data_IF_770394185041
#
_entry.id   IF_770394185041
#
_cell.length_a   1.000
_cell.length_b   1.000
_cell.length_c   1.000
_cell.angle_alpha   90.00
_cell.angle_beta   90.00
_cell.angle_gamma   90.00
#
_symmetry.space_group_name_H-M   'P 1'
#
loop_
_entity.id
_entity.type
_entity.pdbx_description
1 polymer ?
#
# COMPACT_ATOMS: atom_id res chain seq x y z
N UNK A 1 2.03 0.95 -4.92
CA UNK A 1 3.50 -0.05 -5.03
C UNK A 1 3.55 -0.83 -4.17
N UNK A 2 3.99 -0.25 -2.97
CA UNK A 2 4.81 -0.43 -1.47
C UNK A 2 3.20 -1.33 -0.83
N UNK A 3 2.03 -0.53 -0.71
CA UNK A 3 1.14 -1.61 -0.34
C UNK A 3 0.79 -2.33 -1.38
N UNK A 4 0.86 -2.61 -2.88
CA UNK A 4 0.50 -3.82 -3.22
C UNK A 4 1.97 -5.08 -3.26
N UNK A 5 2.73 -4.31 -2.59
CA UNK A 5 4.27 -5.36 -2.54
C UNK A 5 3.69 -6.50 -0.97
N UNK A 6 3.30 -5.35 -0.30
CA UNK A 6 2.89 -6.04 1.12
C UNK A 6 2.02 -7.32 0.85
N UNK A 7 0.82 -6.58 0.39
CA UNK A 7 -0.15 -7.65 -0.07
C UNK A 7 -0.19 -8.91 -0.83
N UNK A 8 1.28 -8.60 -1.71
CA UNK A 8 1.75 -9.57 -2.68
C UNK A 8 2.33 -10.36 -1.52
N UNK A 9 3.09 -9.72 -0.68
CA UNK A 9 3.89 -11.14 0.51
C UNK A 9 2.89 -11.53 1.26
N UNK A 10 1.76 -11.11 1.88
CA UNK A 10 0.85 -11.62 2.58
C UNK A 10 0.09 -12.21 1.68
N UNK A 11 -0.16 -12.81 0.70
CA UNK A 11 -0.91 -13.95 -0.11
C UNK A 11 0.11 -14.48 -0.71
N UNK A 12 1.32 -15.06 0.34
CA UNK A 12 2.49 -15.86 0.21
C UNK A 12 3.63 -16.07 -0.69
N UNK A 13 3.77 -14.53 -1.59
CA UNK A 13 5.20 -14.87 -2.44
C UNK A 13 6.45 -14.13 -1.45
N UNK A 14 7.15 -14.85 -2.20
CA UNK A 14 8.56 -15.11 -1.53
C UNK A 14 9.52 -14.17 -2.25
N UNK A 15 9.33 -13.60 -3.61
CA UNK A 15 10.09 -12.51 -4.03
C UNK A 15 10.07 -10.80 -3.76
N UNK A 16 11.32 -10.46 -4.08
CA UNK A 16 11.49 -9.07 -3.81
C UNK A 16 10.05 -8.24 -4.48
N UNK A 17 10.80 -7.13 -3.98
CA UNK A 17 10.02 -6.20 -4.75
C UNK A 17 10.84 -5.89 -6.12
N UNK A 18 9.70 -5.74 -7.17
CA UNK A 18 10.43 -5.24 -8.28
C UNK A 18 9.15 -4.31 -9.13
N UNK A 19 9.88 -3.93 -9.86
CA UNK A 19 9.42 -2.52 -10.59
C UNK A 19 8.99 -3.48 -11.56
N UNK A 20 7.15 -3.57 -11.49
CA UNK A 20 6.37 -4.36 -12.35
C UNK A 20 6.35 -3.18 -13.60
N UNK A 21 6.51 -3.13 -14.40
CA UNK A 21 7.05 -1.54 -15.24
C UNK A 21 5.64 -2.43 -16.43
N UNK A 22 5.43 -3.62 -16.62
CA UNK A 22 4.77 -4.16 -17.33
C UNK A 22 3.15 -4.70 -17.49
N UNK A 23 2.84 -4.92 -16.60
CA UNK A 23 1.54 -5.90 -16.39
C UNK A 23 0.40 -5.12 -15.82
N UNK A 24 0.58 -3.72 -14.76
CA UNK A 24 -0.57 -3.48 -14.17
C UNK A 24 -0.42 -1.73 -13.76
N UNK A 25 0.72 -1.05 -14.32
CA UNK A 25 0.40 0.25 -13.75
C UNK A 25 0.85 1.21 -14.99
N UNK A 26 0.91 1.01 -16.40
CA UNK A 26 1.04 2.05 -17.71
C UNK A 26 -0.22 1.87 -17.70
N UNK A 27 -0.73 3.59 -18.00
CA UNK A 27 -1.65 4.48 -18.13
C UNK A 27 -3.11 4.01 -17.26
N UNK A 28 -3.24 3.49 -15.72
CA UNK A 28 -4.07 3.06 -15.25
C UNK A 28 -5.36 3.92 -15.21
N UNK A 29 -4.42 5.39 -14.64
CA UNK A 29 -5.76 6.14 -14.51
C UNK A 29 -6.85 6.92 -15.22
N UNK A 30 -5.78 6.84 -16.65
CA UNK A 30 -6.78 7.11 -17.88
C UNK A 30 -7.20 6.00 -18.40
N UNK A 31 -6.73 4.66 -18.26
CA UNK A 31 -7.59 3.57 -18.96
C UNK A 31 -9.01 3.00 -18.14
N UNK A 32 -8.74 3.24 -16.94
CA UNK A 32 -9.82 3.47 -15.59
C UNK A 32 -11.13 4.62 -16.21
N UNK A 33 -10.65 5.72 -16.29
CA UNK A 33 -11.37 6.68 -16.36
C UNK A 33 -12.21 6.24 -18.14
N UNK A 34 -11.46 6.08 -18.88
CA UNK A 34 -11.61 5.55 -20.19
C UNK A 34 -13.12 5.00 -20.16
N UNK A 35 -13.19 3.50 -19.28
CA UNK A 35 -13.96 2.40 -19.37
C UNK A 35 -14.90 3.03 -18.63
N UNK A 36 -14.67 3.48 -17.48
CA UNK A 36 -15.94 4.38 -16.97
C UNK A 36 -17.03 5.34 -17.66
N UNK A 37 -15.98 6.17 -18.86
CA UNK A 37 -16.77 7.26 -19.13
C UNK A 37 -17.38 6.34 -20.26
N UNK A 38 -16.83 5.29 -20.96
CA UNK A 38 -17.60 4.52 -22.16
C UNK A 38 -19.12 4.23 -21.38
N UNK A 39 -19.56 4.10 -20.15
CA UNK A 39 -20.23 3.28 -19.72
C UNK A 39 -21.33 4.35 -19.27
N UNK A 40 -20.86 4.94 -18.83
CA UNK A 40 -21.52 6.38 -17.63
C UNK A 40 -21.67 7.72 -18.64
N UNK A 41 -20.88 7.95 -18.93
CA UNK A 41 -20.57 8.93 -19.67
C UNK A 41 -19.42 10.23 -19.28
N UNK A 42 -19.08 11.24 -19.39
CA UNK A 42 -18.34 12.05 -18.98
C UNK A 42 -18.24 13.35 -18.14
N UNK A 43 -19.64 13.23 -18.12
CA UNK A 43 -20.23 14.27 -17.24
C UNK A 43 -20.97 13.61 -15.86
N UNK A 44 -21.10 12.26 -15.75
CA UNK A 44 -21.32 11.82 -14.37
C UNK A 44 -20.55 10.98 -14.12
N UNK A 45 -19.11 11.14 -14.30
CA UNK A 45 -17.94 11.35 -13.48
C UNK A 45 -17.40 12.15 -12.40
N UNK A 46 -17.78 11.98 -11.44
CA UNK A 46 -16.96 12.77 -10.10
C UNK A 46 -15.68 12.65 -9.88
N UNK A 47 -14.40 12.99 -10.65
CA UNK A 47 -13.06 12.74 -10.68
C UNK A 47 -12.66 13.82 -9.52
N UNK A 48 -12.02 13.30 -8.52
CA UNK A 48 -11.25 13.95 -7.55
C UNK A 48 -9.65 13.15 -7.36
N UNK A 49 -8.95 14.32 -6.71
CA UNK A 49 -7.52 14.04 -6.81
C UNK A 49 -7.60 13.33 -5.41
N UNK A 50 -6.62 12.28 -5.30
CA UNK A 50 -6.40 12.31 -3.88
C UNK A 50 -5.03 11.90 -3.21
N UNK A 51 -5.40 13.17 -2.45
CA UNK A 51 -4.00 14.31 -2.27
C UNK A 51 -4.70 15.12 -1.03
N UNK A 52 -4.62 14.84 0.59
CA UNK A 52 -4.98 15.33 1.28
C UNK A 52 -4.85 16.96 1.30
N UNK A 53 -4.17 17.38 0.65
CA UNK A 53 -4.28 19.02 0.46
C UNK A 53 -5.19 19.05 -0.42
N UNK A 54 -6.29 18.30 -1.39
CA UNK A 54 -6.89 18.40 -2.22
C UNK A 54 -8.33 17.79 -1.54
N UNK A 55 -8.45 17.24 -0.23
CA UNK A 55 -9.27 16.66 -0.05
C UNK A 55 -10.40 17.84 1.17
N UNK A 56 -11.65 17.93 0.97
CA UNK A 56 -12.52 18.64 1.64
C UNK A 56 -12.28 18.49 3.67
N UNK A 57 -11.96 19.71 3.99
CA UNK A 57 -11.46 19.72 5.38
C UNK A 57 -9.80 19.07 5.46
N UNK A 58 -9.35 19.00 4.63
CA UNK A 58 -7.99 17.61 4.97
C UNK A 58 -8.25 16.28 5.43
N UNK A 59 -9.49 15.85 5.01
CA UNK A 59 -10.20 14.54 4.95
C UNK A 59 -10.70 13.67 4.51
N UNK A 60 -10.52 12.49 3.80
CA UNK A 60 -10.64 11.88 2.97
C UNK A 60 -12.26 11.50 2.96
N UNK A 61 -12.78 10.89 4.51
CA UNK A 61 -14.03 10.78 4.38
C UNK A 61 -14.99 11.71 4.58
N UNK A 62 -14.85 12.57 4.90
CA UNK A 62 -15.07 14.22 4.73
C UNK A 62 -15.43 14.93 3.17
N UNK A 63 -14.38 14.39 2.31
CA UNK A 63 -14.22 14.57 0.94
C UNK A 63 -15.30 13.86 0.15
N UNK A 64 -15.16 12.75 0.56
CA UNK A 64 -16.67 11.56 -0.10
C UNK A 64 -17.84 11.97 0.34
N UNK A 65 -18.22 12.31 1.37
CA UNK A 65 -19.19 12.60 1.82
C UNK A 65 -19.74 13.73 1.55
N UNK A 66 -18.86 14.77 1.55
CA UNK A 66 -19.28 16.23 0.80
C UNK A 66 -19.10 15.64 -0.60
N UNK A 67 -18.24 14.96 -1.37
CA UNK A 67 -18.67 15.06 -2.76
C UNK A 67 -19.67 14.45 -3.47
N UNK A 68 -20.35 13.68 -2.92
CA UNK A 68 -22.14 12.56 -3.39
C UNK A 68 -22.97 14.20 -2.70
N UNK A 69 -22.69 15.16 -2.35
CA UNK A 69 -23.95 16.26 -1.71
C UNK A 69 -24.31 15.69 -0.36
N UNK A 70 -23.57 14.78 0.33
CA UNK A 70 -24.02 14.72 1.79
C UNK A 70 -23.42 15.61 2.82
N UNK A 71 -24.27 15.71 3.89
CA UNK A 71 -23.74 16.38 5.18
C UNK A 71 -22.88 15.47 6.01
N UNK A 72 -21.72 15.51 6.14
CA UNK A 72 -21.17 15.21 7.61
C UNK A 72 -22.01 15.14 8.51
N UNK A 73 -21.94 14.26 9.68
CA UNK A 73 -22.85 14.23 10.98
C UNK A 73 -21.81 13.24 11.56
N UNK A 74 -22.10 13.30 13.04
CA UNK A 74 -21.97 12.65 14.09
C UNK A 74 -22.53 11.10 14.08
N UNK A 75 -23.42 10.53 13.52
CA UNK A 75 -23.96 9.26 13.38
C UNK A 75 -23.10 8.53 12.09
N UNK A 76 -22.12 8.86 10.88
CA UNK A 76 -21.42 8.04 10.59
C UNK A 76 -20.69 7.34 11.29
N UNK A 77 -20.31 5.69 11.42
CA UNK A 77 -19.39 4.87 11.73
C UNK A 77 -18.29 5.06 11.22
N UNK A 78 -17.23 5.04 11.84
CA UNK A 78 -15.70 5.26 11.53
C UNK A 78 -14.98 4.19 11.37
N UNK A 79 -14.62 3.13 10.61
CA UNK A 79 -14.03 1.67 10.88
C UNK A 79 -12.64 2.07 11.40
N UNK A 80 -12.31 1.09 12.36
CA UNK A 80 -10.98 1.05 12.55
C UNK A 80 -9.94 0.80 11.24
N UNK A 81 -8.59 1.83 10.98
CA UNK A 81 -7.81 1.64 10.06
C UNK A 81 -7.70 0.24 9.83
N UNK A 82 -7.26 -0.33 8.42
CA UNK A 82 -6.93 -1.61 8.24
C UNK A 82 -5.83 -1.33 6.95
N UNK A 83 -5.53 -2.27 6.67
CA UNK A 83 -4.64 -2.44 5.63
C UNK A 83 -3.06 -1.97 6.30
N UNK A 84 -2.65 -2.00 7.46
CA UNK A 84 -1.51 -1.67 8.18
C UNK A 84 -0.16 -2.20 6.95
N UNK A 85 0.54 -1.75 6.45
CA UNK A 85 1.77 -1.91 5.59
C UNK A 85 2.95 -2.72 6.84
N UNK A 86 3.67 -4.33 6.54
CA UNK A 86 4.17 -4.29 7.42
C UNK A 86 5.39 -3.05 7.30
N UNK A 87 5.98 -3.64 8.63
CA UNK A 87 7.52 -2.44 8.85
C UNK A 87 8.62 -3.33 7.99
N UNK A 88 9.70 -3.14 8.08
CA UNK A 88 10.57 -3.95 7.37
C UNK A 88 11.12 -5.00 8.02
N UNK A 89 10.86 -5.24 9.10
CA UNK A 89 11.32 -6.64 10.19
C UNK A 89 10.14 -7.34 9.60
N UNK A 90 9.12 -7.10 9.66
CA UNK A 90 7.56 -8.02 8.89
C UNK A 90 7.92 -8.45 7.69
N UNK A 91 7.94 -7.19 6.63
CA UNK A 91 8.28 -8.36 5.55
C UNK A 91 9.39 -8.99 5.47
N UNK A 92 10.65 -8.57 6.52
CA UNK A 92 11.44 -9.83 5.98
C UNK A 92 11.46 -11.15 6.54
N UNK A 93 10.67 -11.18 8.20
CA UNK A 93 9.95 -12.67 8.80
C UNK A 93 8.98 -12.99 7.94
N UNK A 94 8.14 -12.50 6.69
CA UNK A 94 7.07 -13.10 6.27
C UNK A 94 7.43 -13.76 4.96
N UNK A 95 8.79 -13.26 3.90
CA UNK A 95 9.31 -13.73 3.40
C UNK A 95 10.16 -14.69 3.49
N UNK A 96 10.31 -15.14 4.61
CA UNK A 96 11.72 -16.24 4.94
C UNK A 96 10.08 -16.89 5.67
N UNK A 97 9.43 -16.83 5.98
CA UNK A 97 7.85 -18.16 6.26
C UNK A 97 7.46 -18.49 5.14
N UNK A 98 7.60 -17.49 4.22
CA UNK A 98 6.47 -17.85 2.68
C UNK A 98 7.55 -19.02 2.24
N UNK A 99 8.79 -19.21 1.95
CA UNK A 99 10.23 -20.13 1.71
C UNK A 99 10.03 -20.97 2.50
N UNK A 100 9.46 -21.06 4.17
CA UNK A 100 10.30 -22.54 5.04
C UNK A 100 8.50 -23.11 5.23
N UNK A 101 7.02 -22.15 5.22
CA UNK A 101 6.01 -22.28 5.34
C UNK A 101 4.93 -21.62 4.49
N UNK A 102 4.90 -22.30 3.40
CA UNK A 102 4.42 -21.82 2.12
C UNK A 102 2.51 -21.54 2.23
N UNK A 103 2.20 -20.89 1.52
CA UNK A 103 0.73 -20.32 2.50
C UNK A 103 -0.33 -21.64 1.75
N UNK A 104 0.02 -21.82 0.88
CA UNK A 104 -0.21 -23.08 0.12
C UNK A 104 0.46 -24.46 -0.53
N UNK A 105 0.21 -25.57 -0.17
CA UNK A 105 0.89 -27.18 -0.60
C UNK A 105 -0.47 -27.90 -1.15
N UNK A 106 0.12 -28.30 -2.54
CA UNK A 106 -0.78 -29.05 -3.56
C UNK A 106 -2.03 -28.51 -3.43
N UNK A 107 -2.26 -27.16 -3.26
CA UNK A 107 -3.69 -26.17 -4.11
C UNK A 107 -4.14 -25.89 -2.65
N UNK A 108 -4.05 -26.76 -1.37
CA UNK A 108 -4.98 -26.58 -0.32
C UNK A 108 -3.83 -25.32 0.48
N UNK A 109 -4.48 -24.88 1.43
CA UNK A 109 -4.37 -23.91 2.64
C UNK A 109 -3.26 -24.64 3.10
N UNK A 110 -2.33 -24.42 3.49
CA UNK A 110 -1.41 -25.28 3.96
C UNK A 110 -1.40 -24.73 5.68
N UNK A 111 -2.28 -25.77 6.33
CA UNK A 111 -3.10 -26.08 7.75
C UNK A 111 -1.70 -25.89 8.74
N UNK A 112 -0.66 -25.97 8.75
CA UNK A 112 0.78 -26.19 9.94
C UNK A 112 0.96 -24.42 10.04
N UNK A 113 0.87 -23.33 8.72
CA UNK A 113 0.82 -22.16 8.89
C UNK A 113 -0.20 -21.55 9.53
N UNK A 114 -1.59 -21.93 9.76
CA UNK A 114 -2.12 -21.46 11.30
C UNK A 114 -2.32 -20.03 10.58
N UNK A 115 -2.44 -19.17 11.86
CA UNK A 115 -3.06 -17.83 12.09
C UNK A 115 -1.40 -16.83 11.91
N UNK A 116 -0.02 -17.44 11.36
CA UNK A 116 1.30 -16.78 10.99
C UNK A 116 0.61 -15.18 10.55
N UNK A 117 -0.12 -15.07 9.75
CA UNK A 117 -0.24 -13.75 8.94
C UNK A 117 -0.77 -12.65 10.06
N UNK A 118 -1.64 -13.09 10.87
CA UNK A 118 -2.08 -12.33 11.94
C UNK A 118 -0.85 -11.84 13.02
N UNK A 119 -0.48 -12.66 13.13
CA UNK A 119 0.82 -12.62 14.50
C UNK A 119 1.78 -11.58 13.89
N UNK A 120 2.09 -11.53 12.58
CA UNK A 120 2.80 -10.71 11.85
C UNK A 120 2.60 -9.65 12.03
N UNK A 121 1.20 -9.04 11.65
CA UNK A 121 0.55 -7.83 11.21
C UNK A 121 0.42 -7.11 12.61
N UNK A 122 -0.07 -7.95 13.74
CA UNK A 122 -0.11 -7.35 14.69
C UNK A 122 0.77 -6.76 15.75
N UNK A 123 2.31 -7.48 15.33
CA UNK A 123 3.48 -7.55 15.65
C UNK A 123 4.14 -6.62 14.70
N UNK A 124 4.30 -6.50 13.98
CA UNK A 124 5.11 -6.23 12.46
C UNK A 124 4.79 -5.20 11.42
N UNK A 125 3.95 -4.14 12.27
CA UNK A 125 2.91 -2.90 11.45
C UNK A 125 3.24 -1.64 11.84
N UNK A 126 4.87 -1.38 12.55
CA UNK A 126 5.56 -0.46 13.20
C UNK A 126 5.16 1.18 12.40
N UNK A 127 5.06 2.12 13.27
CA UNK A 127 4.97 3.43 12.37
C UNK A 127 6.13 3.74 13.10
N UNK A 128 7.02 3.58 13.40
CA UNK A 128 8.68 4.00 13.13
C UNK A 128 9.21 4.15 11.59
N UNK A 129 9.57 4.82 11.57
CA UNK A 129 10.14 5.87 10.14
C UNK A 129 11.40 5.11 9.97
N UNK A 130 12.16 4.62 10.71
CA UNK A 130 13.55 3.60 10.42
C UNK A 130 13.11 2.31 10.12
N UNK A 131 11.86 1.87 10.25
CA UNK A 131 11.43 0.27 10.22
C UNK A 131 10.53 0.87 8.77
N UNK A 132 10.31 1.91 8.13
CA UNK A 132 9.12 2.01 7.09
C UNK A 132 9.93 1.50 5.89
N UNK A 133 9.33 0.63 5.50
CA UNK A 133 10.19 -0.42 4.14
C UNK A 133 10.07 0.97 3.07
N UNK A 134 11.12 1.29 2.29
CA UNK A 134 11.64 2.31 1.38
C UNK A 134 12.44 1.19 0.24
N UNK A 135 11.63 0.50 -0.62
CA UNK A 135 12.01 0.23 -2.40
C UNK A 135 13.62 1.17 -2.37
N UNK A 136 14.36 0.09 -3.61
CA UNK A 136 15.48 1.01 -4.33
C UNK A 136 14.65 2.13 -4.70
N UNK A 137 15.72 3.21 -4.90
CA UNK A 137 15.22 4.67 -5.77
C UNK A 137 14.86 4.34 -7.19
N UNK A 138 15.05 3.40 -7.78
CA UNK A 138 15.01 3.32 -9.81
C UNK A 138 13.93 2.37 -9.56
N UNK A 139 13.61 1.77 -8.38
CA UNK A 139 11.71 1.14 -9.01
C UNK A 139 10.81 2.49 -8.58
N UNK A 140 10.98 3.19 -7.34
CA UNK A 140 10.12 4.18 -7.11
C UNK A 140 10.20 5.61 -8.49
N UNK A 141 11.82 5.67 -9.19
CA UNK A 141 11.56 6.44 -10.29
C UNK A 141 10.54 5.56 -11.27
N UNK A 142 10.97 4.54 -11.90
CA UNK A 142 10.32 3.89 -12.15
C UNK A 142 8.73 3.53 -12.49
N UNK A 143 8.21 3.49 -11.07
CA UNK A 143 6.90 3.86 -11.14
C UNK A 143 6.47 5.31 -11.22
N UNK A 144 7.02 6.16 -10.83
CA UNK A 144 6.20 7.74 -10.59
C UNK A 144 6.26 7.60 -12.50
N UNK A 145 7.60 7.56 -13.20
CA UNK A 145 7.37 7.79 -14.84
C UNK A 145 6.93 7.06 -15.49
N UNK A 146 6.15 5.68 -15.16
CA UNK A 146 5.23 4.93 -15.80
C UNK A 146 3.86 5.58 -15.64
N UNK A 147 3.45 6.57 -14.96
CA UNK A 147 2.05 7.39 -14.27
C UNK A 147 2.11 8.69 -15.10
N UNK A 148 3.55 9.28 -15.40
CA UNK A 148 3.10 10.24 -16.10
C UNK A 148 2.41 10.96 -16.91
N UNK A 149 2.50 10.01 -18.41
CA UNK A 149 1.56 10.12 -19.31
C UNK A 149 0.11 10.00 -19.34
N UNK A 150 -0.54 9.38 -18.21
CA UNK A 150 -1.70 9.54 -17.44
C UNK A 150 -2.37 10.04 -16.87
N UNK A 151 -1.21 10.83 -15.88
CA UNK A 151 -1.67 11.79 -15.00
C UNK A 151 -1.79 13.18 -15.71
N UNK A 152 -1.10 13.40 -17.00
CA UNK A 152 -1.07 14.68 -17.76
C UNK A 152 -2.41 14.38 -19.02
N UNK A 153 -2.97 13.05 -18.69
CA UNK A 153 -4.09 13.29 -19.84
C UNK A 153 -4.89 13.17 -18.56
N UNK A 154 -5.06 12.86 -17.93
CA UNK A 154 -6.06 13.18 -16.42
C UNK A 154 -6.06 14.58 -16.13
N UNK A 155 -4.48 15.32 -16.04
CA UNK A 155 -4.89 16.87 -16.05
C UNK A 155 -5.74 17.47 -17.26
N UNK A 156 -4.87 17.34 -18.38
CA UNK A 156 -5.76 18.18 -19.19
C UNK A 156 -7.18 17.97 -19.52
N UNK A 157 -7.79 16.57 -19.46
CA UNK A 157 -9.38 16.43 -19.05
C UNK A 157 -10.18 16.52 -18.36
N UNK A 158 -9.74 16.40 -17.18
CA UNK A 158 -10.36 16.81 -16.12
C UNK A 158 -10.11 17.72 -14.51
N UNK A 159 -8.83 18.52 -15.14
CA UNK A 159 -8.26 19.39 -14.20
C UNK A 159 -7.77 20.08 -15.00
N UNK A 160 -7.63 21.03 -16.03
CA UNK A 160 -7.15 21.40 -17.01
C UNK A 160 -6.21 23.13 -16.62
N UNK A 161 -7.28 23.90 -14.99
CA UNK A 161 -6.97 24.24 -14.55
C UNK A 161 -5.33 24.60 -13.64
N UNK A 162 -4.96 23.16 -13.77
CA UNK A 162 -4.12 22.83 -12.62
C UNK A 162 -2.88 23.22 -13.42
N UNK A 163 -1.66 22.93 -12.92
CA UNK A 163 -0.31 23.07 -13.78
C UNK A 163 -0.27 21.59 -13.75
N UNK A 164 -0.07 20.54 -12.76
CA UNK A 164 0.13 19.48 -12.56
C UNK A 164 -0.39 18.54 -11.70
N UNK A 165 -1.12 17.50 -11.47
CA UNK A 165 -2.02 16.73 -10.68
C UNK A 165 -1.13 16.62 -9.47
N UNK A 166 -0.20 16.68 -8.89
CA UNK A 166 0.61 15.92 -7.58
C UNK A 166 1.76 16.86 -7.95
N UNK A 167 2.29 17.43 -7.01
CA UNK A 167 3.77 17.88 -6.52
C UNK A 167 4.86 16.69 -7.08
N UNK A 168 5.83 17.29 -7.90
CA UNK A 168 7.18 16.57 -8.21
C UNK A 168 8.04 15.84 -6.94
N UNK A 169 8.39 14.07 -7.02
CA UNK A 169 9.18 13.65 -5.78
C UNK A 169 10.54 13.94 -6.07
N UNK A 170 10.82 14.97 -4.85
CA UNK A 170 12.20 14.83 -5.31
C UNK A 170 12.99 14.10 -4.12
N UNK A 171 13.40 13.07 -5.13
CA UNK A 171 14.25 11.47 -4.84
C UNK A 171 15.43 11.92 -4.74
N UNK A 172 16.22 13.32 -4.73
CA UNK A 172 17.61 13.28 -4.14
C UNK A 172 18.24 13.35 -3.07
N UNK A 173 17.24 13.56 -1.86
CA UNK A 173 17.19 12.94 -0.22
C UNK A 173 16.92 11.86 -0.02
N UNK A 174 16.23 10.60 -1.13
CA UNK A 174 15.22 9.55 -0.46
C UNK A 174 16.61 8.53 -0.05
N UNK A 175 15.98 8.01 1.07
CA UNK A 175 16.92 6.90 1.93
C UNK A 175 16.23 5.43 1.89
N UNK A 176 17.03 4.70 0.44
CA UNK A 176 15.98 3.56 0.92
C UNK A 176 16.77 2.21 1.99
N UNK A 177 15.54 1.44 2.33
CA UNK A 177 15.43 0.56 3.47
C UNK A 177 14.80 -0.38 3.03
N UNK A 178 14.85 -1.05 2.28
CA UNK A 178 14.36 -2.44 1.38
C UNK A 178 15.36 -3.72 1.93
N UNK A 179 16.01 -3.27 2.74
CA UNK A 179 16.63 -4.86 3.38
C UNK A 179 17.46 -4.58 4.89
N UNK A 180 17.27 -4.82 5.90
CA UNK A 180 17.77 -4.99 6.80
C UNK A 180 19.18 -5.48 7.44
N UNK A 181 19.50 -4.17 7.31
CA UNK A 181 21.16 -4.61 7.81
C UNK A 181 21.63 -4.67 8.99
N UNK A 182 20.68 -4.16 9.67
CA UNK A 182 21.29 -4.41 11.59
C UNK A 182 20.15 -5.04 12.63
N UNK A 183 20.77 -5.95 13.32
CA UNK A 183 19.96 -6.14 14.29
C UNK A 183 19.64 -5.37 15.44
N UNK A 184 18.81 -4.91 15.79
CA UNK A 184 18.92 -4.16 17.02
C UNK A 184 18.43 -4.60 18.40
N UNK A 185 18.72 -4.48 19.37
CA UNK A 185 18.47 -5.65 20.79
C UNK A 185 16.71 -5.36 21.09
N UNK A 186 16.18 -4.03 20.47
CA UNK A 186 14.51 -3.90 20.90
C UNK A 186 13.84 -4.60 19.99
N UNK A 187 14.65 -5.12 18.39
CA UNK A 187 14.22 -5.71 17.16
C UNK A 187 13.62 -7.19 18.17
N UNK A 188 15.04 -7.51 18.61
CA UNK A 188 14.95 -9.25 19.79
C UNK A 188 13.84 -9.39 20.21
N UNK A 189 13.23 -8.57 21.33
CA UNK A 189 12.53 -8.08 22.50
C UNK A 189 11.17 -8.31 21.68
N UNK A 190 10.52 -7.98 20.42
CA UNK A 190 9.19 -7.86 19.51
C UNK A 190 9.59 -9.32 19.06
N UNK A 191 10.47 -9.53 18.67
CA UNK A 191 10.12 -11.28 17.76
C UNK A 191 10.04 -11.93 19.03
N UNK A 192 10.49 -11.62 20.20
CA UNK A 192 10.65 -12.86 21.32
C UNK A 192 8.90 -12.35 21.66
N UNK A 193 8.33 -11.74 21.85
CA UNK A 193 6.94 -11.25 22.16
C UNK A 193 6.60 -12.14 21.04
N UNK A 194 6.41 -11.87 19.57
CA UNK A 194 5.97 -12.65 18.37
C UNK A 194 5.74 -14.04 18.91
N UNK A 195 6.85 -14.52 18.94
CA UNK A 195 7.15 -15.97 19.06
C UNK A 195 6.34 -16.70 20.27
N UNK A 196 6.50 -15.78 21.42
CA UNK A 196 5.83 -16.51 22.60
C UNK A 196 4.13 -16.40 22.81
N UNK A 197 3.15 -15.56 22.09
CA UNK A 197 2.26 -15.25 21.49
C UNK A 197 1.77 -15.99 20.67
N UNK A 198 2.52 -16.53 19.52
CA UNK A 198 1.97 -18.25 18.84
C UNK A 198 2.53 -19.34 19.42
N UNK A 199 2.77 -19.53 20.18
CA UNK A 199 2.99 -20.56 21.26
C UNK A 199 1.91 -20.91 22.25
N UNK A 200 1.14 -19.79 23.10
CA UNK A 200 0.28 -19.32 23.43
C UNK A 200 -1.10 -19.77 23.38
N UNK A 201 -1.18 -19.35 21.27
CA UNK A 201 -2.11 -19.43 20.63
C UNK A 201 -2.38 -20.78 20.36
N UNK A 202 -1.39 -21.79 20.31
CA UNK A 202 -1.61 -23.07 19.88
C UNK A 202 -1.55 -24.08 21.00
N UNK A 203 -1.42 -23.88 22.20
CA UNK A 203 -1.56 -24.44 23.41
C UNK A 203 -2.66 -24.01 23.98
#
# INVERSE_FOLDING_TARGET
>A
MISSFSTTLKSGAIGNIQANSKKYFKGYHKLLLLKWQQIFGKENLIVRLFDKSEFYQGDLLKDFVHSIGLKWDNEFVIPPKQNESLDLIGVEILRRVNNLLPLFVNEDRNYLRGDLNYFIQKYFSSKDLFLKFQPPKEIIQSYIDSFEESNEWVRKEFFPYKERLFPKQDLANYKENYELKEMKPEYWNKISEFIADIVKTKN
#
